data_IF_568948709490
#
_entry.id   IF_568948709490
#
_cell.length_a   1.000
_cell.length_b   1.000
_cell.length_c   1.000
_cell.angle_alpha   90.00
_cell.angle_beta   90.00
_cell.angle_gamma   90.00
#
_symmetry.space_group_name_H-M   'P 1'
#
loop_
_entity.id
_entity.type
_entity.pdbx_description
1 polymer ?
#
# COMPACT_ATOMS: atom_id res chain seq x y z
N UNK A 1 7.51 -18.55 -14.02
CA UNK A 1 6.26 -18.71 -12.54
C UNK A 1 6.47 -18.24 -11.83
N UNK A 2 5.34 -17.53 -11.46
CA UNK A 2 4.50 -16.64 -10.97
C UNK A 2 5.01 -16.57 -9.86
N UNK A 3 5.41 -17.64 -9.00
CA UNK A 3 5.92 -18.32 -7.94
C UNK A 3 7.50 -17.60 -7.76
N UNK A 4 8.74 -17.70 -8.29
CA UNK A 4 9.26 -17.20 -8.31
C UNK A 4 9.49 -15.43 -8.08
N UNK A 5 8.57 -14.74 -9.13
CA UNK A 5 8.35 -13.41 -9.01
C UNK A 5 7.87 -13.24 -7.78
N UNK A 6 6.74 -13.88 -6.80
CA UNK A 6 6.05 -13.64 -5.69
C UNK A 6 7.08 -13.45 -4.67
N UNK A 7 7.77 -14.90 -4.34
CA UNK A 7 9.00 -14.68 -3.28
C UNK A 7 9.87 -13.99 -3.40
N UNK A 8 10.41 -13.55 -4.91
CA UNK A 8 11.55 -12.00 -5.10
C UNK A 8 10.79 -10.67 -4.45
N UNK A 9 9.58 -11.28 -4.67
CA UNK A 9 8.82 -9.85 -4.19
C UNK A 9 9.04 -9.39 -2.74
N UNK A 10 8.41 -10.79 -2.08
CA UNK A 10 8.45 -11.07 -0.85
C UNK A 10 10.04 -10.43 -0.20
N UNK A 11 10.62 -10.99 -0.92
CA UNK A 11 12.17 -10.70 -0.46
C UNK A 11 13.02 -8.97 -0.27
N UNK A 12 12.56 -8.21 -1.61
CA UNK A 12 12.36 -6.93 -1.95
C UNK A 12 12.06 -6.27 -0.75
N UNK A 13 10.64 -6.61 -0.37
CA UNK A 13 9.92 -5.46 0.12
C UNK A 13 10.16 -5.89 1.67
N UNK A 14 10.60 -7.08 2.13
CA UNK A 14 11.13 -7.55 3.59
C UNK A 14 12.79 -6.67 3.66
N UNK A 15 13.57 -6.96 2.47
CA UNK A 15 15.10 -6.15 2.82
C UNK A 15 14.46 -4.45 2.94
N UNK A 16 13.80 -4.17 1.95
CA UNK A 16 13.33 -2.76 2.01
C UNK A 16 12.67 -2.42 3.38
N UNK A 17 12.31 -3.16 4.23
CA UNK A 17 11.57 -3.29 5.33
C UNK A 17 13.00 -2.80 6.53
N UNK A 18 13.79 -4.07 6.57
CA UNK A 18 14.97 -4.04 6.89
C UNK A 18 15.76 -2.50 7.33
N UNK A 19 16.48 -2.84 6.08
CA UNK A 19 16.83 -1.49 5.72
C UNK A 19 15.98 -0.06 5.94
N UNK A 20 14.83 0.37 6.10
CA UNK A 20 14.53 1.15 6.84
C UNK A 20 14.38 1.20 8.21
N UNK A 21 14.71 -0.25 9.13
CA UNK A 21 14.60 -0.34 10.42
C UNK A 21 15.76 0.35 10.79
N UNK A 22 17.17 -0.17 9.85
CA UNK A 22 18.44 0.62 10.01
C UNK A 22 18.49 2.25 10.30
N UNK A 23 18.01 2.40 8.74
CA UNK A 23 18.21 3.72 8.94
C UNK A 23 17.10 5.34 9.98
N UNK A 24 16.34 4.22 10.96
CA UNK A 24 16.31 4.21 11.85
C UNK A 24 14.19 4.97 12.00
N UNK A 25 13.90 5.70 12.96
CA UNK A 25 12.59 6.10 13.22
C UNK A 25 11.75 6.62 12.03
N UNK A 26 12.34 7.45 11.10
CA UNK A 26 11.57 8.33 10.50
C UNK A 26 11.28 7.93 9.57
N UNK A 27 12.89 6.66 9.06
CA UNK A 27 12.31 5.84 7.38
C UNK A 27 11.24 4.96 7.15
N UNK A 28 11.45 4.25 8.64
CA UNK A 28 10.64 3.07 8.87
C UNK A 28 8.73 3.45 9.22
N UNK A 29 8.85 4.91 9.59
CA UNK A 29 7.31 5.46 9.70
C UNK A 29 7.41 5.44 8.03
N UNK A 30 7.72 6.70 7.64
CA UNK A 30 7.69 6.73 5.88
C UNK A 30 7.64 5.59 5.16
N UNK A 31 8.03 4.58 5.47
CA UNK A 31 8.05 3.04 4.83
C UNK A 31 5.82 2.80 5.31
N UNK A 32 5.79 2.89 6.07
CA UNK A 32 4.88 2.08 6.82
C UNK A 32 3.30 2.91 6.18
N UNK A 33 3.80 4.19 6.00
CA UNK A 33 2.85 4.98 5.29
C UNK A 33 2.76 4.74 3.78
N UNK A 34 3.67 4.46 3.05
CA UNK A 34 4.27 4.17 1.92
C UNK A 34 3.41 2.88 1.78
N UNK A 35 3.65 1.92 2.20
CA UNK A 35 3.03 0.11 1.91
C UNK A 35 1.64 0.67 2.44
N UNK A 36 0.96 1.30 3.02
CA UNK A 36 -0.54 1.54 3.10
C UNK A 36 -1.04 2.07 2.20
N UNK A 37 -0.29 2.83 1.08
CA UNK A 37 -0.74 3.47 -0.36
C UNK A 37 -0.65 2.18 -1.16
N UNK A 38 0.83 1.56 -1.62
CA UNK A 38 0.76 0.84 -2.22
C UNK A 38 -0.05 -0.61 -1.84
N UNK A 39 -0.46 -1.14 -1.04
CA UNK A 39 -1.40 -1.86 -0.83
C UNK A 39 -2.84 -1.50 -1.26
N UNK A 40 -3.50 -0.03 -1.07
CA UNK A 40 -4.39 0.09 -1.70
C UNK A 40 -4.57 0.16 -3.09
N UNK A 41 -3.29 1.22 -4.26
CA UNK A 41 -2.92 1.37 -5.86
C UNK A 41 -3.13 -0.29 -5.92
N UNK A 42 -2.21 -1.30 -5.66
CA UNK A 42 -2.41 -2.64 -6.19
C UNK A 42 -2.95 -3.14 -5.68
N UNK A 43 -4.25 -3.41 -5.09
CA UNK A 43 -5.18 -4.27 -4.42
C UNK A 43 -5.90 -4.68 -6.18
N UNK A 44 -5.96 -3.72 -6.98
CA UNK A 44 -6.79 -4.52 -8.38
C UNK A 44 -6.43 -5.48 -9.15
N UNK A 45 -4.75 -5.75 -8.85
CA UNK A 45 -3.84 -7.12 -9.92
C UNK A 45 -4.01 -8.81 -9.10
N UNK A 46 -4.50 -9.39 -9.94
CA UNK A 46 -4.42 -10.46 -9.36
C UNK A 46 -3.76 -11.20 -10.16
N UNK A 47 -2.67 -12.31 -9.07
CA UNK A 47 -1.84 -13.54 -9.56
C UNK A 47 -2.34 -14.87 -9.30
N UNK A 48 -2.12 -15.91 -10.00
CA UNK A 48 -2.31 -17.34 -9.82
C UNK A 48 -0.51 -17.84 -9.38
N UNK A 49 -1.00 -18.36 -8.19
CA UNK A 49 0.40 -18.19 -7.34
C UNK A 49 0.14 -19.88 -6.87
N UNK A 50 0.70 -20.84 -7.08
CA UNK A 50 0.36 -22.59 -6.33
C UNK A 50 -1.14 -23.05 -6.69
N UNK A 51 -1.45 -22.64 -7.51
CA UNK A 51 -2.95 -22.92 -8.05
C UNK A 51 -4.32 -21.86 -7.38
N UNK A 52 -3.73 -21.12 -6.47
CA UNK A 52 -4.43 -20.26 -5.73
C UNK A 52 -4.38 -19.04 -6.66
N UNK A 53 -6.00 -18.36 -6.12
CA UNK A 53 -5.92 -16.69 -6.70
C UNK A 53 -5.28 -15.87 -5.37
N UNK A 54 -4.81 -15.05 -6.16
CA UNK A 54 -3.73 -14.07 -4.58
C UNK A 54 -3.66 -12.61 -5.43
N UNK A 55 -3.96 -12.07 -4.36
CA UNK A 55 -4.06 -10.21 -4.55
C UNK A 55 -2.57 -9.90 -4.60
N UNK A 56 -1.95 -9.14 -5.46
CA UNK A 56 -0.52 -8.66 -5.01
C UNK A 56 -0.38 -7.78 -3.88
N UNK A 57 -1.25 -7.12 -3.54
CA UNK A 57 -1.53 -6.12 -2.31
C UNK A 57 -0.83 -7.04 -1.25
N UNK A 58 -1.33 -8.41 -0.86
CA UNK A 58 -1.17 -8.82 0.12
C UNK A 58 0.40 -9.19 0.74
N UNK A 59 1.34 -9.12 -0.06
CA UNK A 59 2.84 -8.66 0.47
C UNK A 59 2.88 -7.17 0.89
N UNK A 60 2.06 -6.20 0.53
CA UNK A 60 2.41 -4.75 1.42
C UNK A 60 1.88 -4.79 2.58
N UNK A 61 0.73 -5.35 2.78
CA UNK A 61 -0.02 -5.24 3.73
C UNK A 61 0.77 -6.33 5.16
N UNK A 62 1.31 -7.30 4.71
CA UNK A 62 2.20 -8.34 5.45
C UNK A 62 3.45 -7.10 5.89
N UNK A 63 4.15 -6.48 5.11
CA UNK A 63 5.12 -5.82 5.30
C UNK A 63 4.93 -4.77 6.26
N UNK A 64 3.56 -4.39 5.92
CA UNK A 64 3.16 -2.87 6.56
C UNK A 64 3.23 -3.40 7.98
N UNK A 65 2.30 -4.00 8.50
CA UNK A 65 1.97 -5.17 9.88
C UNK A 65 3.38 -5.33 10.39
N UNK A 66 4.21 -5.92 9.63
CA UNK A 66 5.86 -5.66 10.20
C UNK A 66 6.22 -4.44 10.36
N UNK A 67 6.20 -3.89 9.66
CA UNK A 67 6.66 -2.32 9.86
C UNK A 67 6.49 -1.90 11.49
N UNK A 68 4.53 -2.10 10.97
CA UNK A 68 4.26 -1.52 13.10
C UNK A 68 4.51 -1.72 14.47
N UNK A 69 4.78 -3.81 14.33
CA UNK A 69 5.32 -4.36 14.92
C UNK A 69 6.69 -3.91 14.99
N UNK A 70 7.54 -3.59 14.42
CA UNK A 70 8.95 -3.56 14.19
C UNK A 70 9.54 -2.02 14.55
N UNK A 71 8.12 -1.37 14.70
CA UNK A 71 8.23 0.06 15.17
C UNK A 71 7.62 0.00 16.53
N UNK A 72 6.69 -0.87 16.72
CA UNK A 72 6.14 -0.83 18.37
C UNK A 72 7.46 -1.65 18.77
N UNK A 73 8.06 -2.50 19.12
CA UNK A 73 9.31 -2.94 19.84
C UNK A 73 10.27 -1.88 19.47
N UNK A 74 11.17 -1.40 18.74
CA UNK A 74 12.40 -0.52 18.77
C UNK A 74 11.76 0.80 19.41
N UNK A 75 10.85 1.12 19.12
CA UNK A 75 10.38 2.62 18.97
C UNK A 75 8.72 3.15 20.26
N UNK A 76 8.64 1.99 20.63
CA UNK A 76 7.36 1.93 21.16
C UNK A 76 6.07 2.00 20.89
N UNK A 77 4.86 1.36 21.92
CA UNK A 77 3.45 1.78 21.02
C UNK A 77 2.91 2.89 20.94
N UNK A 78 3.32 4.40 21.54
CA UNK A 78 3.09 5.27 21.58
C UNK A 78 3.30 5.86 20.04
N UNK A 79 4.47 5.91 18.99
CA UNK A 79 5.33 5.87 17.75
C UNK A 79 4.56 5.13 17.05
N UNK A 80 4.13 3.44 17.37
CA UNK A 80 3.57 2.58 16.38
C UNK A 80 2.17 3.11 16.05
N UNK A 81 1.28 3.48 16.74
CA UNK A 81 0.01 4.43 17.00
C UNK A 81 -0.39 5.74 16.24
N UNK A 82 1.09 6.03 16.19
CA UNK A 82 0.80 7.73 15.51
C UNK A 82 1.39 6.80 13.76
N UNK A 83 1.92 6.02 13.87
CA UNK A 83 2.24 5.64 12.27
C UNK A 83 0.88 4.95 11.61
N UNK A 84 0.32 4.19 12.51
CA UNK A 84 -1.01 3.87 11.82
C UNK A 84 -1.83 4.71 11.69
N UNK A 85 -2.21 5.65 12.56
CA UNK A 85 -3.04 6.71 12.38
C UNK A 85 -2.78 7.64 11.33
N UNK A 86 -1.40 8.03 10.81
CA UNK A 86 -0.61 8.56 9.85
C UNK A 86 -1.37 7.86 8.34
N UNK A 87 -0.79 6.56 8.54
CA UNK A 87 -0.79 5.66 7.53
C UNK A 87 -2.37 5.81 6.89
N UNK A 88 -3.58 5.61 8.05
CA UNK A 88 -4.74 5.97 7.45
C UNK A 88 -4.75 7.34 6.97
N UNK A 89 -5.15 8.06 7.10
CA UNK A 89 -5.00 9.55 7.28
C UNK A 89 -4.54 9.87 5.70
N UNK A 90 -3.39 9.31 5.37
CA UNK A 90 -2.82 9.32 3.91
C UNK A 90 -3.08 8.54 3.13
N UNK A 91 -3.97 7.49 3.41
CA UNK A 91 -4.87 7.16 2.44
C UNK A 91 -6.27 7.42 2.15
N UNK A 92 -6.78 8.10 3.27
CA UNK A 92 -7.91 9.44 2.85
C UNK A 92 -7.63 10.17 1.83
N UNK A 93 -6.59 10.44 1.98
CA UNK A 93 -5.57 11.86 1.13
C UNK A 93 -5.85 11.15 -0.36
N UNK A 94 -4.91 10.02 -0.62
CA UNK A 94 -5.00 9.01 -1.51
C UNK A 94 -6.01 9.07 -2.33
N UNK A 95 -7.27 8.91 -1.36
CA UNK A 95 -8.50 8.05 -2.98
C UNK A 95 -9.11 9.70 -2.66
N UNK A 96 -9.37 10.84 -2.09
CA UNK A 96 -9.62 12.16 -1.91
C UNK A 96 -8.78 12.75 -3.74
N UNK A 97 -7.45 13.01 -3.62
CA UNK A 97 -6.79 13.08 -4.57
C UNK A 97 -7.33 12.39 -6.20
N UNK A 98 -7.33 11.03 -6.25
CA UNK A 98 -7.46 9.61 -7.29
C UNK A 98 -8.61 10.51 -7.44
N UNK A 99 -9.47 10.62 -6.85
CA UNK A 99 -11.10 11.32 -7.06
C UNK A 99 -10.61 12.69 -7.96
N UNK A 100 -10.37 13.45 -7.17
CA UNK A 100 -9.89 14.63 -8.01
C UNK A 100 -9.27 14.60 -9.29
N UNK A 101 -8.15 13.91 -9.57
CA UNK A 101 -7.41 13.34 -10.27
C UNK A 101 -8.46 13.13 -11.93
N UNK A 102 -9.45 12.28 -11.50
CA UNK A 102 -10.18 11.66 -12.53
C UNK A 102 -11.25 12.34 -12.61
N UNK A 103 -12.10 14.12 -12.30
CA UNK A 103 -12.01 14.94 -12.79
C UNK A 103 -12.22 15.48 -13.43
N UNK A 104 -10.20 15.85 -13.85
CA UNK A 104 -9.97 16.43 -14.63
C UNK A 104 -10.63 16.04 -16.37
N UNK A 105 -10.71 17.15 -17.06
CA UNK A 105 -11.24 16.30 -18.43
C UNK A 105 -9.94 16.51 -19.62
N UNK A 106 -9.74 15.14 -19.96
CA UNK A 106 -8.57 15.02 -20.70
C UNK A 106 -8.01 15.63 -21.97
N UNK A 107 -7.30 15.75 -22.29
CA UNK A 107 -6.97 16.86 -23.41
C UNK A 107 -6.75 15.92 -24.62
N UNK A 108 -6.52 15.82 -25.93
CA UNK A 108 -6.93 15.35 -26.64
C UNK A 108 -5.39 14.97 -27.14
N UNK A 109 -4.27 14.88 -26.50
CA UNK A 109 -2.86 14.37 -26.75
C UNK A 109 -3.00 13.02 -25.66
N UNK A 110 -4.05 13.38 -24.30
CA UNK A 110 -4.10 12.19 -23.53
C UNK A 110 -4.37 10.85 -23.98
N UNK A 111 -3.64 10.17 -23.96
CA UNK A 111 -3.93 8.39 -24.27
C UNK A 111 -4.09 7.05 -22.85
N UNK A 112 -3.75 8.14 -21.43
CA UNK A 112 -4.13 7.19 -20.58
C UNK A 112 -5.44 7.80 -19.60
N UNK A 113 -6.07 8.58 -19.83
CA UNK A 113 -7.37 8.87 -18.96
C UNK A 113 -8.15 7.38 -18.67
N UNK A 114 -8.21 6.93 -19.34
CA UNK A 114 -9.23 5.54 -19.27
C UNK A 114 -7.89 4.36 -18.71
N UNK A 115 -7.23 4.50 -18.46
CA UNK A 115 -5.96 3.43 -17.41
C UNK A 115 -6.25 4.03 -16.41
N UNK A 116 -6.69 5.31 -15.87
CA UNK A 116 -6.71 6.30 -14.65
C UNK A 116 -8.02 5.45 -14.04
N UNK A 117 -8.85 5.79 -15.12
CA UNK A 117 -10.11 5.65 -14.69
C UNK A 117 -10.22 3.94 -14.16
N UNK A 118 -9.87 3.41 -14.85
CA UNK A 118 -9.71 1.67 -14.69
C UNK A 118 -9.47 1.17 -12.95
N UNK A 119 -7.97 1.96 -13.13
CA UNK A 119 -7.10 1.81 -11.77
C UNK A 119 -8.32 2.67 -10.58
N UNK A 120 -8.40 3.58 -10.48
CA UNK A 120 -8.88 4.51 -9.69
C UNK A 120 -9.58 5.30 -9.54
N UNK A 121 -10.67 4.47 -9.86
CA UNK A 121 -12.43 4.53 -10.27
C UNK A 121 -12.58 3.60 -8.70
N UNK A 122 -12.30 2.71 -8.36
CA UNK A 122 -12.54 1.33 -7.62
C UNK A 122 -11.88 2.10 -6.03
N UNK A 123 -10.47 2.33 -5.92
CA UNK A 123 -10.23 3.16 -4.93
C UNK A 123 -10.87 3.60 -3.88
N UNK A 124 -11.77 4.45 -3.56
CA UNK A 124 -12.73 4.91 -2.65
C UNK A 124 -13.41 3.41 -1.93
N UNK A 125 -13.30 2.75 -2.84
CA UNK A 125 -14.93 1.52 -2.27
C UNK A 125 -13.33 0.65 -1.78
N UNK A 126 -12.64 -0.08 -2.37
CA UNK A 126 -11.19 -0.52 -1.85
C UNK A 126 -10.80 0.31 -0.04
N UNK A 127 -10.67 1.78 -0.30
CA UNK A 127 -10.25 2.43 0.78
C UNK A 127 -11.07 2.28 2.22
N UNK A 128 -12.77 2.13 1.79
CA UNK A 128 -13.57 2.13 2.54
C UNK A 128 -13.60 0.37 3.07
N UNK A 129 -13.69 -0.72 2.51
CA UNK A 129 -13.24 -1.87 2.89
C UNK A 129 -11.87 -2.02 4.27
N UNK A 130 -10.70 -1.24 3.83
CA UNK A 130 -9.77 -1.17 4.11
C UNK A 130 -10.11 -1.09 5.87
N UNK A 131 -10.82 0.11 5.66
CA UNK A 131 -10.91 0.60 6.66
C UNK A 131 -12.12 -0.23 7.75
N UNK A 132 -12.71 -0.30 7.05
CA UNK A 132 -13.63 -1.52 8.15
C UNK A 132 -12.94 -2.96 8.70
N UNK A 133 -11.90 -3.68 7.83
CA UNK A 133 -11.25 -4.48 8.52
C UNK A 133 -9.99 -4.13 9.00
N UNK A 134 -9.84 -2.91 9.91
CA UNK A 134 -8.33 -2.62 10.54
C UNK A 134 -9.17 -1.95 11.83
N UNK A 135 -10.39 -1.54 11.57
CA UNK A 135 -11.09 -0.89 12.72
C UNK A 135 -12.30 -1.65 13.18
#
# INVERSE_FOLDING_TARGET
MNEYLFISHIFVVLIFTLISLRLGKYALFALICSQAIFANLFVLKQITCFSLSITCCDVFVISGTLGLNLMQEYYGAKIAKKAAVASFLLMIFFAAISKIHLLYIPNSFDTTHDSYYTILSQTPRILAASLFSFF
#
